data_IF_645598569732
#
_entry.id   IF_645598569732
#
_cell.length_a   1.000
_cell.length_b   1.000
_cell.length_c   1.000
_cell.angle_alpha   90.00
_cell.angle_beta   90.00
_cell.angle_gamma   90.00
#
_symmetry.space_group_name_H-M   'P 1'
#
loop_
_entity.id
_entity.type
_entity.pdbx_description
1 polymer ?
#
# COMPACT_ATOMS: atom_id res chain seq x y z
N UNK A 1 20.07 10.17 2.37
CA UNK A 1 18.58 10.77 2.83
C UNK A 1 18.30 9.19 3.28
N UNK A 2 18.09 9.10 4.58
CA UNK A 2 17.47 7.97 5.34
C UNK A 2 15.73 7.82 4.51
N UNK A 3 15.45 6.44 4.28
CA UNK A 3 14.24 5.99 3.73
C UNK A 3 13.11 6.37 5.11
N UNK A 4 11.98 7.03 5.07
CA UNK A 4 11.49 6.97 6.14
C UNK A 4 10.80 5.87 7.01
N UNK A 5 10.40 5.58 8.01
CA UNK A 5 10.05 4.27 8.72
C UNK A 5 9.08 4.32 8.04
N UNK A 6 7.64 4.78 7.95
CA UNK A 6 6.12 4.37 7.58
C UNK A 6 6.29 4.04 6.22
N UNK A 7 7.32 4.24 5.50
CA UNK A 7 7.20 3.87 3.93
C UNK A 7 7.91 2.46 4.06
N UNK A 8 8.62 1.97 4.86
CA UNK A 8 8.52 0.38 5.30
C UNK A 8 7.84 0.01 6.15
N UNK A 9 6.80 0.29 6.85
CA UNK A 9 5.78 0.00 7.38
C UNK A 9 4.31 -0.17 5.95
N UNK A 10 4.44 0.71 5.50
CA UNK A 10 3.09 0.63 4.21
C UNK A 10 3.80 -0.62 3.37
N UNK A 11 4.89 -0.62 2.94
CA UNK A 11 5.34 -2.05 2.36
C UNK A 11 5.12 -3.06 2.88
N UNK A 12 5.30 -3.33 4.23
CA UNK A 12 4.90 -4.28 4.89
C UNK A 12 3.40 -4.92 5.51
N UNK A 13 2.50 -4.03 5.51
CA UNK A 13 1.86 -3.94 5.61
C UNK A 13 0.64 -4.44 4.36
N UNK A 14 0.92 -3.59 3.69
CA UNK A 14 0.36 -3.94 2.12
C UNK A 14 0.64 -5.28 1.52
N UNK A 15 2.21 -5.54 1.48
CA UNK A 15 2.91 -7.06 0.93
C UNK A 15 1.75 -8.28 1.74
N UNK A 16 1.77 -7.79 3.31
CA UNK A 16 0.77 -8.98 4.13
C UNK A 16 -0.47 -8.55 3.68
N UNK A 17 -1.58 -8.43 3.31
CA UNK A 17 -2.69 -7.78 2.65
C UNK A 17 -3.10 -8.04 1.20
N UNK A 18 -2.00 -8.05 0.78
CA UNK A 18 -1.69 -8.69 -0.92
C UNK A 18 -1.52 -9.97 -1.09
N UNK A 19 -0.61 -10.21 0.28
CA UNK A 19 -0.72 -11.63 0.08
C UNK A 19 -2.36 -12.26 0.75
N UNK A 20 -2.56 -12.16 1.56
CA UNK A 20 -3.77 -12.45 1.91
C UNK A 20 -5.09 -12.88 1.21
N UNK A 21 -5.24 -12.03 0.52
CA UNK A 21 -6.30 -11.92 -0.72
C UNK A 21 -5.49 -13.17 -2.52
N UNK A 22 -4.32 -12.91 -2.16
CA UNK A 22 -3.84 -14.12 -3.03
C UNK A 22 -4.23 -15.49 -2.69
N UNK A 23 -3.68 -15.49 -1.34
CA UNK A 23 -4.26 -16.95 -0.03
C UNK A 23 -5.61 -17.03 -0.85
N UNK A 24 -6.21 -15.75 -0.55
CA UNK A 24 -8.05 -15.93 -0.82
C UNK A 24 -8.41 -16.49 -2.07
N UNK A 25 -7.41 -16.45 -3.38
CA UNK A 25 -7.94 -16.57 -4.76
C UNK A 25 -7.45 -18.51 -4.90
N UNK A 26 -6.57 -18.57 -4.44
CA UNK A 26 -6.54 -19.99 -4.35
C UNK A 26 -7.01 -20.73 -3.64
N UNK A 27 -7.62 -20.50 -2.09
CA UNK A 27 -8.46 -21.35 -1.53
C UNK A 27 -10.13 -20.93 -2.73
N UNK A 28 -10.77 -20.34 -3.14
CA UNK A 28 -11.51 -19.76 -3.82
C UNK A 28 -11.93 -20.46 -5.26
N UNK A 29 -10.72 -20.77 -5.46
CA UNK A 29 -10.04 -21.68 -7.11
C UNK A 29 -10.60 -22.91 -6.48
N UNK A 30 -9.94 -23.62 -5.06
CA UNK A 30 -10.09 -24.86 -5.27
C UNK A 30 -11.15 -25.35 -4.64
N UNK A 31 -12.14 -24.66 -3.48
CA UNK A 31 -13.05 -24.57 -3.14
C UNK A 31 -14.52 -25.23 -4.03
N UNK A 32 -14.30 -24.06 -4.71
CA UNK A 32 -15.47 -23.81 -6.38
C UNK A 32 -15.41 -24.70 -7.53
N UNK A 33 -14.43 -25.28 -7.39
CA UNK A 33 -14.38 -25.46 -9.14
C UNK A 33 -15.49 -26.76 -10.09
N UNK A 34 -16.47 -27.01 -8.85
CA UNK A 34 -17.81 -27.70 -9.31
C UNK A 34 -18.61 -26.58 -9.78
N UNK A 35 -18.38 -25.44 -9.36
CA UNK A 35 -19.31 -23.96 -9.09
C UNK A 35 -19.07 -23.01 -10.18
N UNK A 36 -19.07 -22.89 -11.54
CA UNK A 36 -18.29 -21.81 -12.72
C UNK A 36 -18.68 -20.68 -12.19
N UNK A 37 -19.89 -20.44 -11.76
CA UNK A 37 -20.28 -19.26 -11.54
C UNK A 37 -19.66 -18.35 -9.66
N UNK A 38 -19.69 -19.04 -8.96
CA UNK A 38 -18.67 -18.69 -7.57
C UNK A 38 -17.35 -18.76 -7.64
N UNK A 39 -16.73 -19.74 -8.46
CA UNK A 39 -15.45 -19.96 -9.24
C UNK A 39 -15.04 -18.20 -9.77
N UNK A 40 -15.90 -17.90 -10.93
CA UNK A 40 -15.10 -16.87 -11.73
C UNK A 40 -15.14 -15.81 -10.37
N UNK A 41 -16.31 -15.81 -10.22
CA UNK A 41 -16.81 -14.29 -9.27
C UNK A 41 -15.51 -13.88 -7.78
N UNK A 42 -15.46 -15.16 -7.14
CA UNK A 42 -14.61 -14.96 -6.13
C UNK A 42 -13.10 -15.31 -6.23
N UNK A 43 -12.86 -15.90 -6.76
CA UNK A 43 -11.32 -15.72 -7.92
C UNK A 43 -11.01 -14.92 -8.26
N UNK A 44 -11.59 -13.81 -9.47
CA UNK A 44 -11.90 -12.62 -9.40
C UNK A 44 -11.68 -11.27 -8.30
N UNK A 45 -12.59 -11.46 -7.49
CA UNK A 45 -12.84 -10.33 -6.61
C UNK A 45 -11.27 -10.49 -5.65
N UNK A 46 -11.01 -11.95 -5.38
CA UNK A 46 -9.88 -11.87 -4.51
C UNK A 46 -8.72 -11.10 -5.24
N UNK A 47 -8.21 -11.56 -6.25
CA UNK A 47 -7.15 -11.28 -7.51
C UNK A 47 -7.55 -9.20 -7.25
N UNK A 48 -8.78 -9.37 -7.77
CA UNK A 48 -8.95 -7.63 -8.05
C UNK A 48 -8.49 -6.73 -6.65
N UNK A 49 -9.06 -7.24 -5.28
CA UNK A 49 -8.67 -6.86 -4.46
C UNK A 49 -6.82 -6.55 -3.91
N UNK A 50 -6.05 -7.83 -4.24
CA UNK A 50 -4.81 -8.04 -4.28
C UNK A 50 -4.38 -6.91 -5.38
N UNK A 51 -4.69 -6.73 -6.47
CA UNK A 51 -4.19 -5.74 -7.09
C UNK A 51 -4.05 -4.66 -6.55
N UNK A 52 -5.30 -4.12 -6.12
CA UNK A 52 -5.75 -2.86 -5.79
C UNK A 52 -4.97 -2.40 -4.69
N UNK A 53 -4.63 -3.49 -3.79
CA UNK A 53 -3.38 -3.27 -3.18
C UNK A 53 -1.92 -2.69 -3.55
N UNK A 54 -1.82 -3.63 -4.30
CA UNK A 54 0.04 -3.61 -5.01
C UNK A 54 0.18 -2.12 -5.78
N UNK A 55 -1.19 -1.92 -6.73
CA UNK A 55 -1.12 -0.12 -7.16
C UNK A 55 -0.96 0.89 -6.37
N UNK A 56 -1.52 0.92 -5.25
CA UNK A 56 -1.78 1.74 -4.08
C UNK A 56 -0.50 1.63 -3.30
N UNK A 57 0.50 0.58 -3.12
CA UNK A 57 1.62 0.38 -2.56
C UNK A 57 2.58 0.95 -3.51
N UNK A 58 2.66 0.43 -4.95
CA UNK A 58 3.60 0.91 -6.05
C UNK A 58 3.09 2.87 -6.31
N UNK A 59 2.20 2.96 -6.02
CA UNK A 59 1.45 4.50 -6.54
C UNK A 59 2.06 5.53 -5.34
N UNK A 60 2.23 5.06 -3.98
CA UNK A 60 2.70 5.82 -3.23
C UNK A 60 3.97 5.75 -2.86
N UNK A 61 4.90 4.90 -3.38
CA UNK A 61 6.40 4.81 -3.48
C UNK A 61 6.61 5.72 -4.70
N UNK A 62 5.91 5.39 -5.77
CA UNK A 62 6.28 6.13 -6.83
C UNK A 62 6.06 7.81 -6.48
N UNK A 63 5.05 8.18 -5.67
CA UNK A 63 4.54 9.18 -5.39
C UNK A 63 5.61 9.72 -4.74
N UNK A 64 5.65 9.10 -3.48
CA UNK A 64 7.23 9.63 -2.37
C UNK A 64 8.60 10.15 -3.18
N UNK A 65 9.13 9.18 -4.59
CA UNK A 65 9.84 9.01 -5.37
C UNK A 65 10.30 10.46 -6.26
N UNK A 66 8.88 11.17 -6.63
CA UNK A 66 9.07 12.32 -7.22
C UNK A 66 9.21 13.61 -6.68
N UNK A 67 8.56 13.52 -5.45
CA UNK A 67 8.51 14.15 -4.27
C UNK A 67 9.97 14.51 -3.58
N UNK A 68 11.05 13.42 -4.08
CA UNK A 68 12.35 13.50 -3.33
C UNK A 68 12.89 14.06 -4.79
N UNK A 69 12.82 14.37 -5.80
CA UNK A 69 12.94 15.06 -6.88
C UNK A 69 13.41 13.76 -8.13
N UNK A 70 13.11 12.62 -7.85
CA UNK A 70 13.77 11.36 -9.03
C UNK A 70 13.24 11.80 -10.16
N UNK A 71 14.13 11.62 -11.08
CA UNK A 71 13.65 12.22 -12.68
C UNK A 71 12.43 11.08 -13.01
N UNK A 72 12.09 11.59 -13.86
CA UNK A 72 10.51 10.85 -14.37
C UNK A 72 10.74 10.15 -15.05
N UNK A 73 11.40 9.88 -15.72
CA UNK A 73 12.20 9.28 -16.86
C UNK A 73 12.38 7.59 -16.30
N UNK A 74 13.89 7.91 -15.08
CA UNK A 74 14.31 7.42 -14.41
C UNK A 74 13.15 6.25 -13.56
N UNK A 75 11.97 7.20 -12.57
CA UNK A 75 10.89 6.22 -12.17
C UNK A 75 9.89 5.58 -13.04
N UNK A 76 9.35 5.85 -14.38
CA UNK A 76 8.71 5.01 -15.66
C UNK A 76 10.01 3.72 -15.92
N UNK A 77 11.12 4.45 -15.65
CA UNK A 77 11.91 2.94 -15.82
C UNK A 77 12.21 1.80 -15.01
N UNK A 78 12.00 2.33 -13.98
CA UNK A 78 11.58 1.74 -12.27
C UNK A 78 10.39 0.74 -12.18
N UNK A 79 9.30 1.66 -12.55
CA UNK A 79 7.86 0.86 -12.51
C UNK A 79 7.95 -0.63 -13.68
N UNK A 80 8.67 -0.48 -14.80
CA UNK A 80 8.97 -1.76 -15.55
C UNK A 80 7.41 -2.03 -16.06
N UNK A 81 6.10 -1.05 -16.45
CA UNK A 81 4.51 -1.35 -16.67
C UNK A 81 5.04 -0.48 -18.44
N UNK A 82 3.54 -1.08 -19.16
CA UNK A 82 3.61 -0.62 -20.05
C UNK A 82 2.93 0.88 -20.29
N UNK A 83 2.35 1.44 -18.72
CA UNK A 83 1.67 2.01 -18.60
C UNK A 83 2.33 2.60 -16.78
N UNK A 84 3.05 3.32 -17.11
CA UNK A 84 3.54 3.61 -15.60
C UNK A 84 2.89 5.15 -14.91
N UNK A 85 2.59 5.75 -15.28
CA UNK A 85 1.46 6.85 -15.12
C UNK A 85 0.61 6.58 -14.23
N UNK A 86 -0.57 5.59 -14.82
CA UNK A 86 -1.50 5.01 -14.06
C UNK A 86 -1.36 4.83 -12.59
N UNK A 87 0.03 4.42 -12.21
CA UNK A 87 0.25 4.23 -10.43
C UNK A 87 0.34 5.82 -9.49
N UNK A 88 0.77 6.91 -10.09
CA UNK A 88 0.45 7.83 -9.21
C UNK A 88 -0.43 8.66 -9.28
N UNK A 89 -2.16 7.99 -9.03
CA UNK A 89 -3.50 8.41 -8.94
C UNK A 89 -3.60 9.42 -7.61
N UNK A 90 -4.95 9.85 -7.44
CA UNK A 90 -5.34 10.22 -6.48
C UNK A 90 -5.42 9.88 -4.77
N UNK A 91 -5.35 8.42 -5.13
CA UNK A 91 -5.82 7.37 -3.55
C UNK A 91 -4.07 7.12 -3.32
N UNK A 92 -3.45 6.91 -4.28
CA UNK A 92 -1.85 6.82 -3.76
C UNK A 92 -1.56 8.12 -3.20
N UNK A 93 -1.62 9.07 -3.74
CA UNK A 93 -1.39 10.57 -3.19
C UNK A 93 -1.99 11.04 -1.81
N UNK A 94 -3.58 10.43 -1.46
CA UNK A 94 -3.67 10.51 -0.09
C UNK A 94 -3.50 9.83 0.90
N UNK A 95 -3.22 8.54 0.31
CA UNK A 95 -1.77 7.68 1.60
C UNK A 95 -0.81 8.22 1.30
N UNK A 96 0.21 8.63 0.36
CA UNK A 96 1.53 9.08 1.02
C UNK A 96 0.86 10.43 1.79
N UNK A 97 0.22 11.60 1.63
CA UNK A 97 0.16 12.49 2.86
C UNK A 97 -0.50 11.79 3.62
N UNK A 98 -1.31 10.83 3.99
CA UNK A 98 -1.55 10.48 5.58
C UNK A 98 -0.38 9.86 6.14
N UNK A 99 0.52 9.07 5.23
CA UNK A 99 1.77 8.77 5.76
C UNK A 99 2.80 10.03 6.52
N UNK A 100 3.04 10.65 5.79
CA UNK A 100 3.52 12.15 5.88
C UNK A 100 3.08 12.78 6.82
N UNK A 101 2.20 12.26 7.71
CA UNK A 101 1.42 12.91 8.58
C UNK A 101 0.98 14.86 7.95
N UNK A 102 0.63 14.67 7.03
CA UNK A 102 0.02 15.87 6.05
C UNK A 102 -1.56 16.34 6.44
N UNK A 103 -1.80 17.47 6.62
CA UNK A 103 -3.06 18.18 7.22
C UNK A 103 -4.15 18.11 5.74
N UNK A 104 -5.09 17.74 6.66
CA UNK A 104 -6.69 17.56 5.39
C UNK A 104 -7.08 19.45 5.61
N UNK A 105 -7.74 19.31 4.62
CA UNK A 105 -7.55 20.87 4.50
C UNK A 105 -9.15 21.32 5.35
N UNK A 106 -8.98 22.57 6.27
CA UNK A 106 -10.09 22.99 7.09
C UNK A 106 -11.34 22.80 6.09
N UNK A 107 -12.19 22.19 6.85
CA UNK A 107 -13.93 21.79 6.33
C UNK A 107 -14.29 20.43 5.16
N UNK A 108 -13.15 19.97 5.15
CA UNK A 108 -13.00 18.63 4.30
C UNK A 108 -13.04 17.88 4.97
N UNK A 109 -13.84 16.52 4.64
CA UNK A 109 -13.74 15.40 4.68
C UNK A 109 -12.87 14.51 4.56
N UNK A 110 -12.05 14.00 5.42
CA UNK A 110 -10.58 12.96 5.06
C UNK A 110 -10.83 12.14 4.40
N UNK A 111 -9.97 12.06 3.44
CA UNK A 111 -10.18 11.21 2.52
C UNK A 111 -9.76 9.40 3.01
N UNK A 112 -10.43 8.19 2.46
CA UNK A 112 -10.38 6.92 2.82
C UNK A 112 -8.71 7.05 3.12
N UNK A 113 -7.81 6.81 1.98
CA UNK A 113 -6.71 6.33 1.73
C UNK A 113 -5.41 7.07 2.84
N UNK A 114 -5.68 8.47 3.02
CA UNK A 114 -5.51 9.77 3.87
C UNK A 114 -5.74 9.16 5.13
N UNK A 115 -6.95 8.73 5.75
CA UNK A 115 -7.08 7.88 7.02
C UNK A 115 -6.30 6.91 7.34
N UNK A 116 -5.88 5.81 6.27
CA UNK A 116 -5.15 4.73 6.28
C UNK A 116 -3.81 4.83 6.38
N UNK A 117 -3.34 5.79 5.98
CA UNK A 117 -2.11 5.79 5.75
C UNK A 117 -1.37 6.69 7.24
N UNK A 118 -2.25 7.47 7.68
CA UNK A 118 -2.30 7.99 9.15
C UNK A 118 -2.28 6.82 9.93
N UNK A 119 -3.34 5.72 10.17
CA UNK A 119 -3.02 4.86 11.07
C UNK A 119 -1.55 3.88 10.63
N UNK A 120 -1.19 3.44 9.62
CA UNK A 120 0.01 2.65 9.23
C UNK A 120 1.79 3.28 9.40
N UNK A 121 0.99 4.93 9.72
CA UNK A 121 2.64 5.60 10.47
C UNK A 121 2.23 5.46 11.69
N UNK A 122 1.69 5.59 12.57
CA UNK A 122 0.94 5.24 13.54
C UNK A 122 1.94 4.12 14.45
N UNK A 123 0.88 3.05 14.26
CA UNK A 123 1.24 1.74 14.14
C UNK A 123 2.59 0.94 13.64
N UNK A 124 3.18 1.80 12.81
CA UNK A 124 4.54 1.73 12.14
C UNK A 124 5.73 2.23 13.76
N UNK A 125 5.61 3.32 14.13
CA UNK A 125 6.29 4.16 15.17
C UNK A 125 6.15 3.19 16.33
N UNK A 126 5.43 2.62 16.83
CA UNK A 126 4.91 2.13 17.96
C UNK A 126 5.88 0.57 17.99
N UNK A 127 6.38 -0.07 16.97
CA UNK A 127 6.66 -1.12 17.00
C UNK A 127 8.82 -0.56 16.62
N UNK A 128 9.03 0.57 16.07
CA UNK A 128 10.07 0.76 16.37
C UNK A 128 10.44 1.59 17.86
N UNK A 129 9.55 1.49 18.50
CA UNK A 129 10.10 2.07 20.22
C UNK A 129 9.92 1.24 20.98
N UNK A 130 10.35 -0.19 20.67
CA UNK A 130 10.11 -1.52 21.91
C UNK A 130 11.56 -1.86 21.59
N UNK A 131 12.14 -1.53 20.34
CA UNK A 131 13.44 -1.92 20.57
C UNK A 131 14.80 -1.86 22.35
N UNK A 132 13.77 -0.47 23.04
CA UNK A 132 15.06 0.01 23.75
C UNK A 132 14.68 -0.66 25.20
N UNK A 133 14.86 -2.06 25.80
CA UNK A 133 14.91 -2.24 27.15
C UNK A 133 16.22 -2.28 27.43
N UNK A 134 16.30 -1.51 28.79
CA UNK A 134 17.63 -1.21 29.69
C UNK A 134 18.00 -2.65 30.20
N UNK A 135 19.54 -3.08 30.17
CA UNK A 135 20.22 -4.29 30.23
C UNK A 135 20.06 -3.76 32.15
N UNK A 136 19.52 -4.56 32.86
CA UNK A 136 19.39 -4.75 34.48
C UNK A 136 20.67 -5.14 34.61
N UNK A 137 21.23 -4.52 35.44
CA UNK A 137 22.45 -5.22 36.46
C UNK A 137 21.47 -5.66 38.20
#
# INVERSE_FOLDING_TARGET
MAVPAELIALVQDFARWGRSHLDDAVRAAQQHSERPGDWHRLVLYALTDALAYNFLLVGTLAGYLQEQGLDADLLRRHLQSPDPDRYVNQEALDLLAGLMGRPVAEGQREPTWHFVGRQIAECGVDRGSEGGRPTQR
#
